data_IF_820500604380
#
_entry.id   IF_820500604380
#
_cell.length_a   1.000
_cell.length_b   1.000
_cell.length_c   1.000
_cell.angle_alpha   90.00
_cell.angle_beta   90.00
_cell.angle_gamma   90.00
#
_symmetry.space_group_name_H-M   'P 1'
#
loop_
_entity.id
_entity.type
_entity.pdbx_description
1 polymer ?
#
# COMPACT_ATOMS: atom_id res chain seq x y z
N UNK A 1 -9.70 -1.17 -3.44
CA UNK A 1 -7.60 -0.57 -2.66
C UNK A 1 -7.44 -0.96 -4.51
N UNK A 2 -6.25 0.16 -4.56
CA UNK A 2 -5.52 0.19 -5.62
C UNK A 2 -4.36 -0.83 -5.64
N UNK A 3 -3.46 -0.71 -6.90
CA UNK A 3 -2.48 -2.37 -6.88
C UNK A 3 -1.17 -1.70 -5.79
N UNK A 4 -1.15 -0.42 -5.46
CA UNK A 4 -0.08 -0.06 -4.76
C UNK A 4 -0.53 0.12 -3.37
N UNK A 5 -1.92 -0.22 -2.99
CA UNK A 5 -2.39 -0.72 -1.35
C UNK A 5 -2.19 -1.78 -1.48
N UNK A 6 -2.16 -2.57 -2.42
CA UNK A 6 -2.06 -4.33 -2.28
C UNK A 6 -0.19 -4.76 -2.24
N UNK A 7 0.46 -3.79 -2.68
CA UNK A 7 2.04 -4.34 -3.13
C UNK A 7 2.42 -3.87 -1.49
N UNK A 8 1.87 -2.36 -0.44
CA UNK A 8 2.35 -2.05 0.31
C UNK A 8 1.92 -3.18 1.80
N UNK A 9 0.73 -3.86 1.17
CA UNK A 9 0.06 -5.05 2.21
C UNK A 9 1.29 -5.99 2.31
N UNK A 10 1.53 -6.61 0.85
CA UNK A 10 2.52 -7.36 0.83
C UNK A 10 3.71 -6.72 1.86
N UNK A 11 4.43 -5.83 1.45
CA UNK A 11 5.65 -5.50 2.07
C UNK A 11 5.70 -5.61 3.15
N UNK A 12 5.01 -4.48 3.94
CA UNK A 12 4.55 -5.06 5.28
C UNK A 12 4.40 -6.21 6.36
N UNK A 13 3.41 -7.02 5.24
CA UNK A 13 3.03 -8.55 5.86
C UNK A 13 5.03 -9.36 5.52
N UNK A 14 5.48 -8.73 4.30
CA UNK A 14 6.32 -9.60 4.34
C UNK A 14 7.81 -9.41 5.39
N UNK A 15 8.20 -7.81 5.85
CA UNK A 15 9.14 -7.64 6.87
C UNK A 15 8.49 -7.33 8.49
N UNK A 16 7.22 -7.49 8.59
CA UNK A 16 6.69 -7.70 9.79
C UNK A 16 6.53 -8.62 10.45
N UNK A 17 5.85 -9.49 9.52
CA UNK A 17 5.47 -11.18 10.09
C UNK A 17 6.52 -11.81 10.01
N UNK A 18 7.19 -12.21 8.58
CA UNK A 18 7.75 -13.09 7.78
C UNK A 18 9.49 -12.79 7.98
N UNK A 19 9.59 -11.26 8.45
CA UNK A 19 11.74 -10.83 8.53
C UNK A 19 12.06 -10.99 7.40
N UNK A 20 11.37 -10.95 6.15
CA UNK A 20 12.24 -11.31 4.92
C UNK A 20 12.89 -10.01 4.64
N UNK A 21 14.08 -10.00 4.71
CA UNK A 21 14.96 -8.70 4.15
C UNK A 21 14.14 -7.93 2.70
N UNK A 22 14.85 -6.71 3.23
CA UNK A 22 13.93 -5.60 2.09
C UNK A 22 14.76 -5.89 0.98
N UNK A 23 16.31 -5.86 0.67
CA UNK A 23 17.06 -6.61 -0.55
C UNK A 23 16.19 -7.69 -1.16
N UNK A 24 15.80 -8.82 -0.41
CA UNK A 24 15.35 -9.85 -1.38
C UNK A 24 13.63 -9.01 -1.38
N UNK A 25 12.78 -8.50 -0.89
CA UNK A 25 11.19 -8.16 -1.37
C UNK A 25 11.56 -7.42 -2.47
N UNK A 26 12.51 -6.12 -2.51
CA UNK A 26 12.36 -5.20 -3.36
C UNK A 26 13.05 -6.01 -4.86
N UNK A 27 13.57 -6.80 -4.36
CA UNK A 27 14.13 -7.70 -6.03
C UNK A 27 12.90 -8.30 -6.83
N UNK A 28 11.58 -8.39 -5.82
CA UNK A 28 10.12 -9.52 -6.91
C UNK A 28 9.14 -8.51 -6.12
N UNK A 29 8.94 -8.03 -5.47
CA UNK A 29 8.30 -6.63 -5.16
C UNK A 29 8.07 -5.66 -6.23
N UNK A 30 7.93 -5.16 -6.78
CA UNK A 30 7.95 -4.02 -7.86
C UNK A 30 7.27 -2.61 -6.80
N UNK A 31 7.93 -1.81 -7.02
CA UNK A 31 7.07 -0.72 -6.09
C UNK A 31 6.29 0.41 -6.85
N UNK A 32 5.99 -0.17 -7.91
CA UNK A 32 4.45 -0.04 -8.51
C UNK A 32 4.05 -0.68 -9.78
N UNK A 33 2.93 -1.09 -10.23
CA UNK A 33 2.50 -2.45 -11.30
C UNK A 33 1.58 -1.32 -12.30
N UNK A 34 1.47 -1.42 -13.26
CA UNK A 34 0.40 -1.11 -14.03
C UNK A 34 -0.25 -2.29 -14.19
N UNK A 35 0.09 -3.78 -14.48
CA UNK A 35 -0.66 -4.35 -14.56
C UNK A 35 -1.92 -4.70 -13.07
N UNK A 36 -3.15 -5.34 -13.92
CA UNK A 36 -3.60 -5.75 -12.01
C UNK A 36 -3.12 -6.71 -11.18
N UNK A 37 -3.21 -6.81 -9.79
CA UNK A 37 -2.65 -7.34 -8.64
C UNK A 37 -4.43 -8.31 -8.88
N UNK A 38 -4.31 -9.81 -8.79
CA UNK A 38 -5.55 -10.57 -8.60
C UNK A 38 -5.23 -10.47 -6.84
N UNK A 39 -6.57 -9.94 -6.38
CA UNK A 39 -6.35 -10.33 -5.22
C UNK A 39 -7.94 -10.83 -4.67
N UNK A 40 -7.42 -12.11 -4.06
CA UNK A 40 -9.35 -12.62 -3.53
C UNK A 40 -9.44 -13.11 -1.98
N UNK A 41 -10.24 -13.52 -1.26
CA UNK A 41 -10.29 -13.72 0.06
C UNK A 41 -10.90 -15.65 -0.47
N UNK A 42 -10.38 -16.47 0.37
CA UNK A 42 -10.18 -17.64 -0.15
C UNK A 42 -11.80 -18.17 1.01
N UNK A 43 -12.36 -19.06 0.16
CA UNK A 43 -13.80 -19.53 0.57
C UNK A 43 -13.40 -21.08 0.78
N UNK A 44 -14.05 -21.68 1.43
CA UNK A 44 -14.19 -22.96 1.97
C UNK A 44 -13.78 -24.20 1.11
N UNK A 45 -14.09 -23.38 -0.36
CA UNK A 45 -14.24 -24.00 -1.67
C UNK A 45 -13.20 -24.09 -2.36
N UNK A 46 -12.55 -22.92 -1.92
CA UNK A 46 -11.04 -22.64 -2.97
C UNK A 46 -9.97 -23.30 -1.79
N UNK A 47 -10.08 -23.90 -0.29
CA UNK A 47 -8.94 -24.11 0.24
C UNK A 47 -9.18 -26.07 -0.14
N UNK A 48 -7.67 -26.65 0.41
CA UNK A 48 -7.08 -28.11 0.12
C UNK A 48 -8.02 -28.46 1.60
N UNK A 49 -9.30 -29.26 1.41
CA UNK A 49 -9.67 -30.00 2.23
C UNK A 49 -9.29 -31.22 2.76
N UNK A 50 -8.96 -31.24 3.87
CA UNK A 50 -8.52 -32.68 4.76
C UNK A 50 -8.50 -34.01 4.12
N UNK A 51 -10.17 -34.26 4.09
CA UNK A 51 -10.63 -35.58 3.45
C UNK A 51 -9.61 -36.06 1.93
N UNK A 52 -9.20 -35.30 1.41
CA UNK A 52 -8.78 -35.57 0.23
C UNK A 52 -7.26 -35.84 -0.25
N UNK A 53 -6.51 -35.72 1.17
CA UNK A 53 -4.93 -37.38 0.89
C UNK A 53 -5.17 -38.49 1.08
N UNK A 54 -6.69 -38.49 1.06
CA UNK A 54 -6.86 -40.14 0.36
C UNK A 54 -7.22 -39.67 -1.49
N UNK A 55 -6.18 -40.47 -1.91
CA UNK A 55 -6.01 -40.19 -3.88
C UNK A 55 -7.02 -41.20 -4.43
N UNK A 56 -8.19 -41.90 -3.46
CA UNK A 56 -8.24 -43.10 -3.54
C UNK A 56 -9.70 -42.52 -3.85
N UNK A 57 -10.12 -41.16 -3.37
CA UNK A 57 -11.27 -40.91 -3.25
C UNK A 57 -11.61 -39.82 -4.39
N UNK A 58 -12.38 -39.55 -5.47
CA UNK A 58 -12.44 -38.86 -6.93
C UNK A 58 -13.86 -37.64 -6.11
N UNK A 59 -13.19 -36.90 -4.81
CA UNK A 59 -14.89 -36.21 -4.50
C UNK A 59 -14.00 -34.87 -4.59
N UNK A 60 -14.96 -33.64 -5.54
CA UNK A 60 -14.33 -31.97 -5.28
C UNK A 60 -13.15 -31.70 -5.54
N UNK A 61 -13.05 -31.31 -6.70
CA UNK A 61 -11.98 -30.57 -7.42
C UNK A 61 -11.56 -29.01 -6.66
N UNK A 62 -10.18 -29.09 -5.74
CA UNK A 62 -10.04 -28.05 -5.42
C UNK A 62 -9.66 -26.98 -5.91
N UNK A 63 -9.89 -26.02 -7.13
CA UNK A 63 -9.47 -25.57 -8.20
C UNK A 63 -9.60 -23.99 -7.59
N UNK A 64 -8.84 -23.14 -7.73
CA UNK A 64 -9.10 -21.55 -7.46
C UNK A 64 -9.80 -21.01 -8.91
N UNK A 65 -11.32 -20.90 -8.89
CA UNK A 65 -11.77 -20.01 -10.07
C UNK A 65 -11.11 -18.52 -10.11
N UNK A 66 -11.05 -18.38 -11.31
CA UNK A 66 -10.21 -17.02 -11.67
C UNK A 66 -11.41 -15.98 -12.13
N UNK A 67 -11.74 -14.70 -11.55
CA UNK A 67 -12.78 -14.59 -12.51
C UNK A 67 -12.78 -13.64 -13.42
N UNK A 68 -13.38 -13.17 -14.95
CA UNK A 68 -13.39 -12.96 -16.11
C UNK A 68 -12.32 -12.00 -16.42
N UNK A 69 -12.56 -10.79 -15.44
CA UNK A 69 -11.53 -9.69 -15.77
C UNK A 69 -10.18 -9.60 -15.10
N UNK A 70 -9.42 -10.90 -14.65
CA UNK A 70 -8.36 -11.28 -14.32
C UNK A 70 -7.74 -12.55 -15.37
N UNK A 71 -8.49 -13.00 -16.22
CA UNK A 71 -8.24 -14.44 -16.99
C UNK A 71 -7.24 -13.74 -17.90
N UNK A 72 -7.36 -12.76 -18.15
CA UNK A 72 -6.04 -12.20 -19.71
C UNK A 72 -4.67 -12.43 -18.52
N UNK A 73 -4.72 -12.46 -17.21
CA UNK A 73 -3.48 -13.10 -16.50
C UNK A 73 -2.90 -14.17 -16.70
N UNK A 74 -3.47 -15.29 -17.12
CA UNK A 74 -3.44 -16.51 -17.74
C UNK A 74 -3.03 -17.00 -19.15
N UNK A 75 -4.56 -16.14 -19.67
CA UNK A 75 -4.21 -16.40 -21.28
C UNK A 75 -4.91 -15.16 -22.07
N UNK A 76 -4.25 -14.96 -22.88
CA UNK A 76 -4.58 -14.03 -23.95
C UNK A 76 -6.01 -14.51 -24.63
N UNK A 77 -5.72 -12.61 -25.25
CA UNK A 77 -7.44 -12.30 -25.30
C UNK A 77 -7.83 -13.41 -26.77
N UNK A 78 -6.73 -13.83 -28.26
CA UNK A 78 -7.08 -14.51 -29.10
C UNK A 78 -6.94 -15.69 -28.73
N UNK A 79 -6.36 -16.42 -27.48
CA UNK A 79 -6.52 -17.92 -26.99
C UNK A 79 -7.97 -18.31 -26.00
N UNK A 80 -8.73 -16.96 -25.87
CA UNK A 80 -9.35 -17.03 -25.23
C UNK A 80 -10.50 -17.43 -25.78
N UNK A 81 -10.48 -16.28 -27.35
CA UNK A 81 -11.79 -16.55 -28.21
C UNK A 81 -11.42 -17.55 -28.96
N UNK A 82 -10.48 -17.85 -29.33
CA UNK A 82 -10.51 -19.32 -29.98
C UNK A 82 -10.96 -20.46 -29.40
N UNK A 83 -10.53 -20.42 -27.78
CA UNK A 83 -11.70 -21.72 -27.21
C UNK A 83 -12.86 -21.14 -27.32
N UNK A 84 -13.48 -20.01 -27.40
CA UNK A 84 -15.22 -20.18 -27.66
C UNK A 84 -15.63 -20.51 -28.64
N UNK A 85 -14.70 -20.35 -29.67
CA UNK A 85 -14.74 -21.17 -31.16
C UNK A 85 -14.44 -22.60 -31.17
N UNK A 86 -14.47 -23.07 -30.53
CA UNK A 86 -13.91 -24.56 -30.60
C UNK A 86 -14.15 -25.66 -29.42
N UNK A 87 -14.98 -24.81 -28.57
CA UNK A 87 -15.24 -25.59 -26.86
C UNK A 87 -14.36 -26.25 -26.69
N UNK A 88 -12.68 -26.45 -26.87
CA UNK A 88 -12.06 -27.24 -25.84
C UNK A 88 -11.34 -26.99 -24.94
N UNK A 89 -11.35 -27.52 -24.07
CA UNK A 89 -10.38 -27.55 -23.05
C UNK A 89 -9.22 -27.23 -23.00
N UNK A 90 -8.39 -25.97 -22.29
CA UNK A 90 -6.91 -25.72 -22.78
C UNK A 90 -6.49 -26.07 -20.97
N UNK A 91 -5.54 -26.53 -21.03
CA UNK A 91 -4.36 -26.90 -20.02
C UNK A 91 -3.15 -25.82 -20.73
N UNK A 92 -2.49 -25.64 -19.48
CA UNK A 92 -1.07 -24.85 -19.25
C UNK A 92 -0.26 -24.62 -17.93
N UNK A 93 0.86 -25.02 -18.21
CA UNK A 93 1.56 -24.71 -17.02
C UNK A 93 1.90 -23.26 -16.66
N UNK A 94 1.49 -22.95 -15.77
CA UNK A 94 1.83 -21.51 -15.01
C UNK A 94 3.07 -21.79 -13.89
N UNK A 95 3.91 -20.61 -14.30
CA UNK A 95 5.08 -20.81 -13.65
C UNK A 95 5.02 -19.68 -12.32
N UNK A 96 5.41 -20.36 -11.10
CA UNK A 96 4.97 -19.46 -10.06
C UNK A 96 6.21 -18.90 -9.04
N UNK A 97 6.46 -17.84 -8.02
CA UNK A 97 7.65 -18.00 -7.18
C UNK A 97 7.06 -17.61 -6.40
N UNK A 98 7.66 -18.04 -5.21
CA UNK A 98 7.14 -17.77 -3.53
C UNK A 98 8.42 -17.71 -2.76
N UNK A 99 8.05 -16.76 -1.85
CA UNK A 99 8.92 -17.09 -0.66
C UNK A 99 8.72 -17.91 -0.08
N UNK A 100 9.53 -19.21 0.41
CA UNK A 100 9.26 -20.16 1.41
C UNK A 100 8.99 -19.86 3.12
N UNK A 101 9.19 -18.40 3.12
CA UNK A 101 8.60 -17.72 4.44
C UNK A 101 7.10 -17.80 4.32
N UNK A 102 6.95 -17.36 3.51
CA UNK A 102 5.51 -17.77 3.08
C UNK A 102 4.85 -19.18 3.61
N UNK A 103 5.35 -20.00 2.77
CA UNK A 103 4.99 -21.31 2.61
C UNK A 103 4.94 -21.59 3.75
N UNK A 104 6.05 -21.17 4.64
CA UNK A 104 6.25 -22.00 6.20
C UNK A 104 5.14 -21.41 7.28
N UNK A 105 5.11 -20.13 7.36
CA UNK A 105 4.17 -19.18 7.77
C UNK A 105 3.07 -19.68 7.99
N UNK A 106 2.24 -20.31 6.70
CA UNK A 106 1.00 -20.56 6.31
C UNK A 106 0.43 -22.19 6.94
N UNK A 107 1.36 -22.85 7.24
CA UNK A 107 1.42 -24.57 7.19
C UNK A 107 1.53 -24.44 8.55
N UNK A 108 2.51 -23.63 9.37
CA UNK A 108 2.45 -23.73 10.50
C UNK A 108 1.57 -23.29 11.41
N UNK A 109 0.62 -22.22 10.71
CA UNK A 109 -0.85 -21.69 11.16
C UNK A 109 -1.66 -22.32 11.04
N UNK A 110 -1.84 -23.59 10.05
CA UNK A 110 -2.97 -24.66 9.64
C UNK A 110 -2.15 -25.50 10.70
N UNK A 111 -1.23 -25.89 11.29
CA UNK A 111 -0.82 -27.13 12.23
C UNK A 111 -1.40 -26.50 13.10
N UNK A 112 -1.55 -24.80 13.83
CA UNK A 112 -1.72 -24.71 15.43
C UNK A 112 -3.16 -24.14 15.03
N UNK A 113 -4.14 -24.25 13.71
CA UNK A 113 -5.56 -24.53 13.75
C UNK A 113 -5.99 -25.47 14.05
N UNK A 114 -5.06 -26.86 13.76
CA UNK A 114 -5.90 -27.96 13.24
C UNK A 114 -5.88 -28.76 15.21
N UNK A 115 -5.30 -27.64 16.17
CA UNK A 115 -5.39 -28.19 17.45
C UNK A 115 -6.65 -27.65 18.38
N UNK A 116 -7.34 -26.81 17.83
CA UNK A 116 -8.39 -26.30 17.83
C UNK A 116 -9.69 -26.21 16.74
N UNK A 117 -9.60 -27.02 16.08
CA UNK A 117 -10.84 -27.68 15.06
C UNK A 117 -10.42 -28.83 14.18
N UNK A 118 -11.63 -30.12 14.83
CA UNK A 118 -11.02 -31.31 14.65
C UNK A 118 -11.30 -31.51 12.99
N UNK A 119 -12.20 -30.39 12.72
CA UNK A 119 -12.66 -31.05 11.21
C UNK A 119 -11.13 -30.47 9.98
N UNK A 120 -9.62 -29.91 10.27
CA UNK A 120 -8.66 -29.76 10.22
C UNK A 120 -7.27 -30.79 10.33
N UNK A 121 -7.83 -31.45 9.51
CA UNK A 121 -6.57 -32.81 9.46
C UNK A 121 -5.02 -32.31 9.27
N UNK A 122 -4.20 -33.61 10.07
CA UNK A 122 -2.81 -32.91 9.50
C UNK A 122 -2.51 -32.94 8.42
N UNK A 123 -1.73 -32.09 7.91
CA UNK A 123 -1.07 -31.54 6.40
C UNK A 123 0.43 -32.39 6.91
N UNK A 124 0.87 -33.25 6.40
CA UNK A 124 2.27 -32.97 5.84
C UNK A 124 2.85 -32.53 4.78
N UNK A 125 3.81 -31.52 4.82
CA UNK A 125 4.12 -30.72 4.02
C UNK A 125 5.49 -31.78 3.02
N UNK A 126 5.26 -31.61 1.77
CA UNK A 126 5.62 -32.11 0.60
C UNK A 126 7.00 -32.29 1.09
N UNK A 127 7.63 -31.17 0.92
CA UNK A 127 8.88 -30.17 1.64
C UNK A 127 9.13 -29.38 2.72
N UNK A 128 10.12 -29.37 2.93
CA UNK A 128 10.63 -28.50 3.50
C UNK A 128 11.25 -27.59 3.37
N UNK A 129 10.80 -26.42 4.03
CA UNK A 129 10.84 -24.53 3.30
C UNK A 129 11.73 -24.11 3.93
N UNK A 130 12.69 -23.04 3.63
CA UNK A 130 13.56 -22.56 4.28
C UNK A 130 13.26 -21.17 4.25
N UNK A 131 13.12 -20.28 5.42
CA UNK A 131 12.84 -18.79 5.65
C UNK A 131 13.35 -17.86 4.82
N UNK A 132 14.75 -18.28 3.96
CA UNK A 132 15.73 -17.17 3.35
C UNK A 132 15.34 -17.14 2.05
N UNK A 133 14.82 -18.47 1.51
CA UNK A 133 14.59 -18.79 0.42
C UNK A 133 13.69 -18.68 -1.07
N UNK A 134 13.76 -18.32 -1.72
CA UNK A 134 12.63 -18.04 -2.64
C UNK A 134 12.39 -19.37 -3.70
N UNK A 135 11.44 -19.39 -3.67
CA UNK A 135 10.83 -21.57 -4.32
C UNK A 135 10.35 -21.15 -5.66
N UNK A 136 10.48 -21.38 -6.56
CA UNK A 136 9.78 -21.65 -7.92
C UNK A 136 9.06 -23.19 -8.18
N UNK A 137 7.67 -22.98 -8.61
CA UNK A 137 6.85 -24.03 -8.41
C UNK A 137 6.09 -23.76 -9.86
N UNK A 138 4.87 -24.63 -9.76
CA UNK A 138 4.00 -24.60 -10.98
C UNK A 138 2.79 -25.08 -10.96
N UNK A 139 1.79 -24.33 -11.66
CA UNK A 139 0.44 -25.12 -11.23
C UNK A 139 -0.14 -24.99 -12.40
N UNK A 140 -1.32 -26.42 -12.63
CA UNK A 140 -1.75 -26.33 -14.18
C UNK A 140 -3.19 -25.30 -14.14
N UNK A 141 -2.78 -24.46 -14.93
CA UNK A 141 -4.59 -23.69 -15.33
C UNK A 141 -5.19 -24.19 -16.85
N UNK A 142 -6.21 -23.98 -16.70
CA UNK A 142 -7.10 -24.84 -17.61
C UNK A 142 -8.21 -23.96 -18.09
N UNK A 143 -8.86 -23.69 -19.41
CA UNK A 143 -9.94 -23.18 -19.28
C UNK A 143 -11.19 -23.68 -19.35
N UNK A 144 -12.22 -23.54 -19.60
CA UNK A 144 -13.94 -23.85 -19.79
C UNK A 144 -14.65 -23.41 -20.48
N UNK A 145 -15.87 -22.88 -21.20
CA UNK A 145 -16.87 -22.67 -21.02
C UNK A 145 -18.26 -22.64 -19.98
N UNK A 146 -18.52 -21.75 -19.56
CA UNK A 146 -20.00 -21.10 -18.94
C UNK A 146 -20.78 -20.30 -19.56
N UNK A 147 -22.02 -20.50 -20.35
CA UNK A 147 -22.84 -19.69 -20.57
C UNK A 147 -22.21 -18.61 -21.80
N UNK A 148 -21.29 -19.20 -22.28
CA UNK A 148 -20.53 -18.59 -22.96
C UNK A 148 -19.63 -17.61 -23.28
N UNK A 149 -19.25 -17.30 -21.53
CA UNK A 149 -18.29 -16.76 -21.24
C UNK A 149 -16.92 -17.76 -20.38
N UNK A 150 -15.44 -17.37 -20.95
CA UNK A 150 -14.52 -18.24 -20.56
C UNK A 150 -14.52 -17.84 -18.89
N UNK A 151 -13.93 -19.21 -18.60
CA UNK A 151 -13.47 -19.76 -17.17
C UNK A 151 -11.76 -20.53 -17.05
N UNK A 152 -11.64 -19.30 -16.13
CA UNK A 152 -10.20 -20.01 -16.00
C UNK A 152 -10.24 -20.40 -14.61
N UNK A 153 -9.37 -21.63 -14.45
CA UNK A 153 -9.25 -22.34 -13.06
C UNK A 153 -8.23 -22.56 -12.29
N UNK A 154 -7.66 -22.52 -11.56
CA UNK A 154 -5.86 -22.53 -11.19
C UNK A 154 -5.92 -23.99 -10.60
N UNK A 155 -5.03 -24.84 -10.96
CA UNK A 155 -4.42 -25.38 -9.56
C UNK A 155 -5.13 -26.97 -9.47
N UNK A 156 -5.21 -28.06 -9.78
CA UNK A 156 -5.49 -29.70 -9.18
C UNK A 156 -4.58 -30.02 -8.40
N UNK A 157 -4.63 -29.40 -7.01
CA UNK A 157 -3.69 -29.95 -6.00
C UNK A 157 -2.81 -30.96 -6.28
N UNK A 158 -3.23 -32.36 -6.87
CA UNK A 158 -2.62 -33.61 -7.36
C UNK A 158 -2.10 -33.54 -7.91
N UNK A 159 -1.97 -32.44 -9.29
CA UNK A 159 -1.21 -32.63 -10.56
C UNK A 159 -0.09 -31.18 -10.45
N UNK A 160 -0.56 -30.60 -9.48
CA UNK A 160 0.57 -29.19 -9.47
C UNK A 160 2.11 -29.89 -8.73
N UNK A 161 2.91 -28.90 -8.51
CA UNK A 161 4.35 -29.33 -7.74
C UNK A 161 4.04 -29.17 -6.74
N UNK A 162 5.20 -29.95 -5.62
CA UNK A 162 5.30 -29.85 -4.24
C UNK A 162 5.61 -28.16 -3.64
N UNK A 163 5.86 -27.73 -4.26
CA UNK A 163 6.27 -26.11 -4.27
C UNK A 163 4.26 -25.39 -4.12
N UNK A 164 3.91 -25.14 -5.25
CA UNK A 164 2.17 -24.82 -5.23
C UNK A 164 1.76 -25.77 -4.49
N UNK A 165 2.13 -27.16 -3.84
CA UNK A 165 0.84 -27.65 -3.27
C UNK A 165 1.15 -27.24 -1.46
N UNK A 166 2.22 -27.21 -1.22
CA UNK A 166 2.55 -26.45 0.19
C UNK A 166 2.09 -25.42 0.49
N UNK A 167 2.05 -24.55 -0.89
CA UNK A 167 1.92 -23.06 -0.49
C UNK A 167 0.03 -23.13 -0.10
N UNK A 168 -0.23 -23.73 -0.94
CA UNK A 168 -2.02 -24.22 -1.26
C UNK A 168 -2.19 -24.77 -0.07
N UNK A 169 -1.88 -25.61 0.28
CA UNK A 169 -2.01 -26.48 1.28
C UNK A 169 -1.60 -26.05 2.60
N UNK A 170 -1.19 -24.64 2.66
CA UNK A 170 -0.50 -23.76 3.99
C UNK A 170 -2.39 -23.06 3.83
N UNK A 171 -3.21 -22.29 3.17
CA UNK A 171 -4.48 -21.37 3.13
C UNK A 171 -5.09 -22.09 3.46
N UNK A 172 -5.72 -21.13 4.60
CA UNK A 172 -6.91 -20.93 5.05
C UNK A 172 -8.14 -20.22 4.40
N UNK A 173 -9.94 -20.99 5.30
CA UNK A 173 -10.69 -20.18 4.89
C UNK A 173 -10.42 -18.76 5.15
N UNK A 174 -11.14 -17.54 4.55
CA UNK A 174 -10.73 -16.19 4.73
C UNK A 174 -9.27 -15.52 4.58
N UNK A 175 -8.46 -16.19 4.24
CA UNK A 175 -7.37 -15.96 3.95
C UNK A 175 -7.25 -15.43 2.28
N UNK A 176 -6.07 -14.33 2.19
CA UNK A 176 -6.32 -13.56 0.67
C UNK A 176 -5.15 -14.15 0.12
N UNK A 177 -5.32 -14.36 -1.28
CA UNK A 177 -4.39 -14.92 -2.18
C UNK A 177 -3.84 -13.40 -3.19
N UNK A 178 -2.88 -13.57 -3.04
CA UNK A 178 -2.41 -12.23 -3.85
C UNK A 178 -1.67 -13.11 -5.00
N UNK A 179 -2.03 -12.64 -6.11
CA UNK A 179 -1.15 -12.93 -7.64
C UNK A 179 -0.84 -11.76 -7.74
N UNK A 180 0.74 -11.49 -8.44
CA UNK A 180 0.86 -10.43 -9.52
C UNK A 180 1.92 -11.30 -10.72
N UNK A 181 2.11 -10.26 -11.81
CA UNK A 181 3.55 -10.51 -12.23
C UNK A 181 4.66 -10.33 -11.90
N UNK A 182 5.50 -10.83 -12.23
CA UNK A 182 6.92 -10.85 -11.31
C UNK A 182 7.61 -9.60 -12.93
N UNK A 183 8.75 -8.79 -12.46
CA UNK A 183 8.99 -7.83 -13.34
C UNK A 183 9.67 -8.69 -14.61
N UNK A 184 10.15 -9.98 -14.67
CA UNK A 184 10.57 -11.09 -15.80
C UNK A 184 9.32 -11.05 -16.82
N UNK A 185 8.19 -10.99 -16.11
CA UNK A 185 6.40 -10.90 -16.87
C UNK A 185 6.52 -12.50 -17.28
N UNK A 186 7.40 -13.52 -16.92
CA UNK A 186 6.84 -15.02 -17.26
C UNK A 186 6.60 -15.46 -16.16
N UNK A 187 6.95 -15.23 -15.05
CA UNK A 187 6.82 -15.89 -13.86
C UNK A 187 5.37 -15.26 -12.84
N UNK A 188 4.79 -15.81 -12.43
CA UNK A 188 3.91 -15.09 -11.14
C UNK A 188 4.22 -15.51 -10.08
N UNK A 189 4.48 -14.42 -9.38
CA UNK A 189 4.59 -14.20 -7.65
C UNK A 189 3.16 -14.34 -7.23
N UNK A 190 3.56 -15.26 -6.11
CA UNK A 190 1.71 -15.72 -5.07
C UNK A 190 2.53 -15.47 -3.82
N UNK A 191 1.30 -15.19 -2.75
CA UNK A 191 1.33 -15.35 -1.74
C UNK A 191 0.47 -15.12 -0.97
N UNK A 192 0.39 -15.51 0.24
CA UNK A 192 -1.48 -15.71 0.94
C UNK A 192 -1.12 -15.26 2.31
N UNK A 193 -1.93 -13.85 2.81
CA UNK A 193 -1.68 -13.27 3.81
C UNK A 193 -3.01 -13.47 4.65
N UNK A 194 -3.06 -13.50 6.21
CA UNK A 194 -4.45 -13.95 6.94
C UNK A 194 -5.06 -12.76 6.65
N UNK A 195 -6.45 -12.83 7.03
CA UNK A 195 -7.21 -12.01 6.80
C UNK A 195 -7.12 -10.88 8.08
N UNK A 196 -6.98 -11.42 9.50
CA UNK A 196 -6.56 -10.31 10.00
C UNK A 196 -5.56 -9.57 10.18
N UNK A 197 -4.49 -10.09 9.17
CA UNK A 197 -3.05 -9.08 9.30
C UNK A 197 -3.87 -7.82 8.27
N UNK A 198 -4.62 -8.45 7.04
CA UNK A 198 -5.06 -7.33 6.07
C UNK A 198 -6.14 -6.47 6.92
N UNK A 199 -6.90 -6.74 7.73
CA UNK A 199 -8.01 -5.93 8.21
C UNK A 199 -7.08 -5.30 9.56
N UNK A 200 -6.22 -5.63 9.84
CA UNK A 200 -5.27 -4.67 11.07
C UNK A 200 -4.49 -3.45 10.39
N UNK A 201 -3.69 -3.57 8.74
CA UNK A 201 -3.42 -2.69 8.62
C UNK A 201 -4.46 -1.97 7.82
N UNK A 202 -5.50 -1.88 7.43
CA UNK A 202 -6.80 -1.53 7.28
C UNK A 202 -7.09 -0.24 8.03
N UNK A 203 -7.38 -0.95 9.08
CA UNK A 203 -7.97 0.20 10.14
C UNK A 203 -6.28 0.86 10.75
N UNK A 204 -5.15 0.18 10.87
CA UNK A 204 -4.70 1.19 11.05
C UNK A 204 -3.88 2.32 10.16
N UNK A 205 -3.65 1.83 8.74
CA UNK A 205 -4.10 2.74 7.73
C UNK A 205 -4.91 3.95 8.08
N UNK A 206 -6.38 3.83 8.00
CA UNK A 206 -7.54 4.05 8.30
C UNK A 206 -7.24 5.12 9.78
N UNK A 207 -6.62 4.84 10.80
CA UNK A 207 -6.43 5.78 12.19
C UNK A 207 -5.23 6.27 11.84
N UNK A 208 -4.17 6.46 11.02
CA UNK A 208 -3.02 6.82 10.55
C UNK A 208 -4.02 8.77 9.91
N UNK A 209 -4.35 8.24 8.57
CA UNK A 209 -4.81 9.33 7.24
C UNK A 209 -5.96 9.79 8.95
N UNK A 210 -6.83 9.23 9.31
CA UNK A 210 -8.00 10.59 10.42
C UNK A 210 -6.93 11.05 11.43
N UNK A 211 -5.93 10.60 12.52
CA UNK A 211 -5.36 11.36 12.91
C UNK A 211 -4.84 12.50 12.34
N UNK A 212 -3.68 12.34 11.20
CA UNK A 212 -2.96 12.78 10.47
C UNK A 212 -3.94 14.27 9.92
N UNK A 213 -5.05 13.70 9.16
CA UNK A 213 -6.12 15.07 8.92
C UNK A 213 -6.73 15.87 10.08
N UNK A 214 -7.01 15.11 11.29
CA UNK A 214 -7.18 15.35 12.48
C UNK A 214 -6.57 16.43 12.99
N UNK A 215 -4.97 16.11 13.46
CA UNK A 215 -3.71 17.36 13.66
C UNK A 215 -4.16 17.97 12.68
N UNK A 216 -4.42 18.13 11.62
CA UNK A 216 -4.04 18.75 10.08
C UNK A 216 -4.93 19.85 10.38
N UNK A 217 -6.44 19.62 10.92
CA UNK A 217 -7.61 20.28 11.13
C UNK A 217 -7.35 21.28 12.26
N UNK A 218 -6.67 20.60 13.47
CA UNK A 218 -6.39 21.29 14.67
C UNK A 218 -5.29 22.37 14.75
N UNK A 219 -4.85 22.37 14.32
CA UNK A 219 -3.46 23.31 13.78
C UNK A 219 -4.11 24.17 12.83
N UNK A 220 -4.88 23.87 11.84
CA UNK A 220 -5.25 25.03 10.92
C UNK A 220 -6.57 25.65 11.85
N UNK A 221 -6.99 24.99 12.41
CA UNK A 221 -8.67 25.95 13.68
C UNK A 221 -7.32 26.58 14.09
N UNK A 222 -6.52 26.20 15.02
CA UNK A 222 -5.56 27.43 15.79
C UNK A 222 -5.30 28.14 15.42
N UNK A 223 -4.59 28.82 13.87
CA UNK A 223 -4.03 29.06 13.19
C UNK A 223 -4.73 30.47 13.07
N UNK A 224 -6.12 30.06 12.58
CA UNK A 224 -7.34 30.64 11.89
C UNK A 224 -8.22 31.33 13.13
N UNK A 225 -8.70 30.85 14.07
CA UNK A 225 -9.33 31.12 14.99
C UNK A 225 -9.41 31.00 16.73
N UNK A 226 -7.82 30.64 16.92
CA UNK A 226 -7.37 30.52 18.03
C UNK A 226 -7.46 32.30 18.67
N UNK A 227 -8.47 32.69 19.75
CA UNK A 227 -8.07 34.19 20.04
C UNK A 227 -7.00 34.54 20.76
N UNK A 228 -6.31 35.61 20.23
CA UNK A 228 -5.14 36.25 20.92
C UNK A 228 -4.05 35.53 20.34
N UNK A 229 -4.02 34.58 19.53
CA UNK A 229 -2.60 34.18 18.68
C UNK A 229 -2.09 35.34 18.35
N UNK A 230 -0.90 35.10 18.67
CA UNK A 230 0.52 36.33 17.95
C UNK A 230 0.81 35.81 16.09
N UNK A 231 1.30 36.43 15.54
CA UNK A 231 2.33 36.23 14.60
C UNK A 231 3.86 36.07 15.12
N UNK A 232 3.98 34.84 14.04
CA UNK A 232 5.45 34.95 14.13
C UNK A 232 5.83 34.62 13.01
N UNK A 233 7.59 35.14 12.53
CA UNK A 233 8.09 34.47 11.60
C UNK A 233 9.55 34.09 11.68
N UNK A 234 9.69 32.92 11.25
CA UNK A 234 11.66 32.80 11.12
C UNK A 234 12.29 34.12 10.60
N UNK A 235 13.58 33.97 10.78
CA UNK A 235 14.73 34.29 10.02
C UNK A 235 14.86 33.31 9.08
N UNK A 236 15.27 33.69 7.76
CA UNK A 236 15.95 33.06 6.78
C UNK A 236 17.24 32.24 7.27
N UNK A 237 17.41 31.63 8.21
CA UNK A 237 18.57 30.75 8.45
C UNK A 237 18.49 29.50 9.15
N UNK A 238 19.27 28.77 8.98
CA UNK A 238 18.96 27.10 9.62
C UNK A 238 18.23 27.68 11.30
N UNK A 239 17.55 26.83 11.40
CA UNK A 239 16.75 26.46 12.52
C UNK A 239 17.25 25.36 13.78
N UNK A 240 17.23 25.17 14.83
CA UNK A 240 17.44 23.78 15.18
C UNK A 240 16.30 22.80 14.87
N UNK A 241 16.74 21.72 14.86
CA UNK A 241 15.29 20.51 14.48
C UNK A 241 14.90 20.66 15.57
N UNK A 242 13.29 20.36 15.26
CA UNK A 242 12.58 19.98 16.36
C UNK A 242 12.64 18.58 17.62
N UNK A 243 12.82 18.70 18.19
CA UNK A 243 12.03 16.87 18.83
C UNK A 243 10.95 16.39 19.44
N UNK A 244 10.95 15.24 18.91
CA UNK A 244 9.37 14.81 18.87
C UNK A 244 9.08 14.81 20.45
N UNK A 245 7.36 14.60 20.51
CA UNK A 245 6.53 14.86 21.44
C UNK A 245 5.99 13.47 21.56
N UNK A 246 6.32 12.85 22.71
CA UNK A 246 5.66 11.51 22.93
C UNK A 246 4.05 11.69 22.91
N UNK A 247 3.27 11.13 21.85
CA UNK A 247 1.40 11.21 22.27
C UNK A 247 1.51 9.43 22.00
N UNK A 248 1.33 8.49 22.94
CA UNK A 248 1.26 7.27 23.59
C UNK A 248 2.38 6.70 23.14
N UNK A 249 2.15 5.40 21.97
CA UNK A 249 3.50 5.06 21.82
C UNK A 249 3.91 6.15 20.62
N UNK A 250 3.47 6.80 19.77
CA UNK A 250 4.12 7.71 19.19
C UNK A 250 5.01 8.67 19.10
N UNK A 251 5.89 9.22 18.19
CA UNK A 251 6.83 10.10 18.14
C UNK A 251 6.14 11.72 17.09
N UNK A 252 5.40 12.92 17.36
CA UNK A 252 5.17 13.47 16.72
C UNK A 252 5.93 14.65 17.13
N UNK A 253 5.88 15.02 15.58
CA UNK A 253 6.60 16.76 15.77
C UNK A 253 5.36 17.64 15.63
N UNK A 254 5.39 18.29 16.61
CA UNK A 254 4.30 19.62 17.09
C UNK A 254 4.99 20.73 16.02
N UNK A 255 3.76 21.50 15.39
CA UNK A 255 3.94 22.66 14.71
C UNK A 255 3.59 23.80 15.46
N UNK A 256 3.85 24.80 15.48
CA UNK A 256 4.05 26.19 15.81
C UNK A 256 3.12 26.92 15.36
N UNK A 257 1.63 26.76 15.90
CA UNK A 257 0.54 28.17 15.01
C UNK A 257 1.11 29.05 14.91
N UNK A 258 1.22 29.86 15.67
CA UNK A 258 2.04 31.46 15.57
C UNK A 258 2.70 31.68 14.43
N UNK A 259 3.84 30.71 13.93
CA UNK A 259 4.24 30.98 12.70
C UNK A 259 3.21 30.05 11.33
N UNK A 260 2.32 29.83 11.18
CA UNK A 260 1.70 29.86 10.55
C UNK A 260 0.47 30.85 10.28
N UNK A 261 0.60 31.38 11.57
CA UNK A 261 0.07 32.61 10.97
C UNK A 261 0.60 33.67 11.11
N UNK A 262 1.57 33.44 11.23
CA UNK A 262 2.63 34.82 10.28
C UNK A 262 3.40 34.30 8.62
N UNK A 263 2.98 33.41 8.32
CA UNK A 263 3.49 33.28 7.03
C UNK A 263 1.80 33.72 6.46
N UNK A 264 1.00 33.19 6.47
CA UNK A 264 -0.31 33.69 6.29
C UNK A 264 -0.18 35.30 5.97
N UNK A 265 -0.12 35.83 7.25
CA UNK A 265 -0.22 36.87 7.11
C UNK A 265 1.29 37.85 6.29
N UNK A 266 1.86 37.39 6.08
CA UNK A 266 3.18 37.57 5.10
C UNK A 266 2.57 37.51 3.42
N UNK A 267 2.06 36.42 3.67
CA UNK A 267 1.39 36.31 2.19
C UNK A 267 0.04 37.29 1.86
N UNK A 268 -0.22 37.87 2.71
CA UNK A 268 -1.48 38.64 2.45
C UNK A 268 -3.17 38.06 2.34
N UNK A 269 -2.84 36.56 2.96
CA UNK A 269 -4.00 35.98 3.04
C UNK A 269 -4.43 34.99 1.40
N UNK A 270 -3.39 35.17 0.76
CA UNK A 270 -3.30 34.63 -0.58
C UNK A 270 -3.06 33.24 -0.72
N UNK A 271 -3.49 32.07 -1.87
CA UNK A 271 -2.79 30.69 -1.86
C UNK A 271 -1.61 31.17 -2.77
N UNK A 272 -0.12 30.26 -2.09
CA UNK A 272 0.87 30.51 -3.13
C UNK A 272 0.45 30.17 -4.52
N UNK A 273 -0.60 29.01 -4.45
CA UNK A 273 -0.30 27.84 -5.96
C UNK A 273 -1.86 28.99 -6.51
N UNK A 274 -2.23 29.45 -6.28
CA UNK A 274 -3.27 30.23 -7.51
C UNK A 274 -3.71 31.41 -7.06
N UNK A 275 -3.07 31.92 -5.98
CA UNK A 275 -3.38 33.17 -5.89
C UNK A 275 -4.24 33.75 -5.39
N UNK A 276 -5.66 33.01 -5.33
CA UNK A 276 -6.68 33.51 -4.85
C UNK A 276 -6.84 33.23 -3.11
N UNK A 277 -7.87 34.54 -2.55
CA UNK A 277 -7.93 34.56 -1.26
C UNK A 277 -9.24 33.17 -1.08
N UNK A 278 -9.63 32.33 -0.05
CA UNK A 278 -10.41 31.69 -0.06
C UNK A 278 -11.80 32.21 0.68
N UNK A 279 -12.42 32.26 1.83
CA UNK A 279 -13.37 32.74 1.98
C UNK A 279 -13.19 33.70 3.32
N UNK A 280 -13.97 34.48 3.77
CA UNK A 280 -13.96 35.35 5.08
C UNK A 280 -15.29 34.65 5.83
N UNK A 281 -15.32 34.67 6.86
CA UNK A 281 -16.53 34.64 7.83
C UNK A 281 -16.84 35.69 8.65
N UNK A 282 -18.14 36.02 8.88
CA UNK A 282 -19.01 36.65 9.34
C UNK A 282 -18.46 37.40 10.16
N UNK A 283 -17.63 36.94 11.30
CA UNK A 283 -16.54 37.66 12.06
C UNK A 283 -15.47 37.71 11.89
N UNK A 284 -15.24 37.13 10.72
CA UNK A 284 -13.17 37.44 10.47
C UNK A 284 -12.53 38.68 9.25
N UNK A 285 -12.35 39.33 9.74
CA UNK A 285 -11.54 40.20 9.56
C UNK A 285 -10.68 40.02 7.88
N UNK A 286 -10.37 38.61 7.90
CA UNK A 286 -9.39 38.31 7.15
C UNK A 286 -9.48 36.64 6.36
N UNK A 287 -9.30 36.86 5.31
CA UNK A 287 -9.63 35.76 4.73
C UNK A 287 -8.70 34.10 5.47
N UNK A 288 -9.72 32.89 5.01
CA UNK A 288 -9.36 31.77 5.43
C UNK A 288 -8.44 31.76 4.55
N UNK A 289 -7.08 30.77 5.22
CA UNK A 289 -5.93 29.84 4.55
C UNK A 289 -5.75 29.13 5.59
N UNK A 290 -5.13 27.71 4.86
CA UNK A 290 -4.76 26.60 5.41
C UNK A 290 -3.30 26.81 5.22
N UNK A 291 -2.59 26.28 5.93
CA UNK A 291 -1.75 26.16 6.09
C UNK A 291 -0.64 24.64 6.18
N UNK A 292 0.20 24.83 5.62
CA UNK A 292 0.94 23.06 4.65
C UNK A 292 2.32 23.37 4.95
N UNK A 293 3.02 22.39 5.01
CA UNK A 293 4.28 22.18 5.81
C UNK A 293 4.79 21.85 4.03
N UNK A 294 5.79 22.32 3.13
CA UNK A 294 6.17 21.90 2.00
C UNK A 294 6.90 20.78 1.95
N UNK A 295 7.90 20.30 3.00
CA UNK A 295 8.32 19.59 3.71
C UNK A 295 7.34 18.67 4.62
N UNK A 296 6.89 17.42 4.94
CA UNK A 296 6.50 17.50 5.79
C UNK A 296 6.91 16.97 7.37
N UNK A 297 6.34 17.62 8.43
CA UNK A 297 6.73 17.33 9.90
C UNK A 297 6.98 16.20 10.20
N UNK A 298 7.00 15.19 9.77
CA UNK A 298 6.88 13.50 9.83
C UNK A 298 8.17 13.13 9.54
N UNK A 299 8.86 13.73 8.62
CA UNK A 299 10.31 13.39 8.13
C UNK A 299 11.26 14.49 8.73
N UNK A 300 10.93 15.14 10.23
CA UNK A 300 11.64 15.99 11.16
C UNK A 300 13.16 15.20 10.85
N UNK A 301 13.14 14.06 11.36
CA UNK A 301 14.04 13.12 11.45
C UNK A 301 14.95 12.60 10.66
N UNK A 302 14.54 13.55 9.25
CA UNK A 302 15.95 12.86 8.05
C UNK A 302 16.80 14.54 8.09
N UNK A 303 16.24 15.42 8.77
CA UNK A 303 16.71 16.92 8.23
C UNK A 303 17.54 17.23 9.91
N UNK A 304 19.13 17.71 9.69
CA UNK A 304 19.71 18.48 10.82
C UNK A 304 19.38 19.94 11.19
N UNK A 305 18.61 20.35 10.40
CA UNK A 305 17.87 21.71 10.69
C UNK A 305 16.23 21.13 10.60
N UNK A 306 15.86 22.44 11.24
CA UNK A 306 14.38 22.70 11.72
C UNK A 306 12.78 22.88 10.49
N UNK A 307 12.18 21.52 10.45
CA UNK A 307 11.14 21.92 9.08
C UNK A 307 10.10 23.45 9.07
N UNK A 308 9.91 23.28 11.12
CA UNK A 308 8.85 24.69 11.10
C UNK A 308 9.51 25.92 11.09
N UNK A 309 9.55 26.53 9.63
CA UNK A 309 10.28 27.27 9.87
C UNK A 309 9.11 27.94 8.78
N UNK A 310 9.33 29.53 8.28
CA UNK A 310 8.60 30.38 8.08
C UNK A 310 8.65 30.04 6.14
N UNK A 311 9.76 29.68 5.25
CA UNK A 311 9.99 28.93 4.29
C UNK A 311 9.27 27.87 4.00
N UNK A 312 9.24 27.24 4.69
CA UNK A 312 8.21 25.62 4.66
C UNK A 312 7.21 25.83 4.86
N UNK A 313 6.49 26.79 5.60
CA UNK A 313 5.57 26.89 5.96
C UNK A 313 4.44 27.68 5.05
N UNK A 314 3.83 26.69 4.40
CA UNK A 314 3.03 27.17 2.69
C UNK A 314 1.32 27.64 3.04
N UNK A 315 0.84 28.75 2.43
CA UNK A 315 -0.22 29.29 3.04
C UNK A 315 -1.04 28.78 1.81
N UNK A 316 -2.19 28.00 1.73
CA UNK A 316 -2.62 27.65 0.77
C UNK A 316 -4.15 28.01 0.91
N UNK A 317 -5.32 27.92 -0.16
CA UNK A 317 -6.71 28.13 -0.44
C UNK A 317 -7.00 26.46 0.19
N UNK A 318 -8.21 25.77 0.69
CA UNK A 318 -8.43 24.45 1.00
C UNK A 318 -8.46 23.56 -0.58
N UNK A 319 -8.98 24.05 -1.55
CA UNK A 319 -8.70 23.19 -2.36
C UNK A 319 -7.55 22.77 -3.01
N UNK A 320 -6.30 24.02 -2.98
CA UNK A 320 -5.14 23.28 -3.29
C UNK A 320 -4.16 22.70 -2.01
N UNK A 321 -4.60 22.77 -0.96
CA UNK A 321 -4.53 22.14 -0.25
C UNK A 321 -4.92 20.77 -0.18
N UNK A 322 -6.39 20.60 -0.24
CA UNK A 322 -7.00 19.00 -0.42
C UNK A 322 -6.47 18.50 -2.06
N UNK A 323 -5.61 19.41 -2.62
CA UNK A 323 -5.44 18.83 -3.68
C UNK A 323 -3.50 18.09 -3.31
N UNK A 324 -3.30 18.29 -2.92
CA UNK A 324 -1.93 18.03 -2.27
C UNK A 324 -2.19 17.01 -1.64
N UNK A 325 -3.10 16.49 -0.89
CA UNK A 325 -3.57 14.88 0.16
C UNK A 325 -4.20 13.93 -0.93
N UNK A 326 -5.29 15.12 -0.90
CA UNK A 326 -6.18 13.56 -1.98
C UNK A 326 -6.52 14.00 -3.41
N UNK A 327 -5.83 14.62 -3.90
CA UNK A 327 -5.71 15.06 -5.53
C UNK A 327 -4.78 13.76 -6.46
N UNK A 328 -4.80 13.71 -7.67
CA UNK A 328 -3.77 13.12 -8.60
C UNK A 328 -2.68 12.99 -8.59
N UNK A 329 -2.20 12.32 -8.96
CA UNK A 329 -0.90 12.34 -8.87
C UNK A 329 0.11 13.08 -9.49
N UNK A 330 -0.76 14.35 -10.91
CA UNK A 330 -0.32 14.34 -12.03
C UNK A 330 -0.59 15.98 -11.52
N UNK A 331 -1.49 16.18 -11.03
CA UNK A 331 -1.88 17.76 -10.04
C UNK A 331 -1.12 18.00 -8.94
N UNK A 332 -1.35 16.97 -8.16
CA UNK A 332 -0.44 16.77 -7.03
C UNK A 332 1.27 17.49 -7.28
N UNK A 333 1.70 16.83 -7.74
CA UNK A 333 3.03 16.77 -8.89
C UNK A 333 3.32 18.37 -9.33
N UNK A 334 2.39 18.89 -10.45
CA UNK A 334 2.08 20.20 -10.47
C UNK A 334 2.37 21.11 -9.73
N UNK A 335 1.50 21.06 -8.54
CA UNK A 335 1.75 22.17 -7.45
C UNK A 335 2.49 21.61 -6.33
N UNK A 336 3.25 20.80 -6.36
CA UNK A 336 4.44 20.88 -5.30
C UNK A 336 5.92 20.82 -6.02
N UNK A 337 5.93 20.80 -7.47
CA UNK A 337 6.65 21.82 -7.93
C UNK A 337 6.56 23.36 -8.36
N UNK A 338 6.05 23.70 -8.34
CA UNK A 338 5.57 25.33 -8.29
C UNK A 338 5.92 25.51 -7.32
N UNK A 339 5.86 24.97 -5.90
CA UNK A 339 6.12 25.83 -4.90
C UNK A 339 7.37 25.32 -4.69
N UNK A 340 7.99 24.12 -4.83
CA UNK A 340 9.64 24.08 -4.68
C UNK A 340 9.97 24.93 -5.54
N UNK A 341 9.87 25.21 -6.51
CA UNK A 341 10.97 26.21 -7.43
C UNK A 341 10.63 27.86 -6.36
N UNK A 342 9.57 27.97 -6.62
CA UNK A 342 9.67 29.28 -5.15
C UNK A 342 10.04 29.12 -4.01
N UNK A 343 10.27 28.25 -3.16
CA UNK A 343 10.62 28.06 -1.78
C UNK A 343 12.73 27.40 -1.86
N UNK A 344 12.64 27.13 -2.39
CA UNK A 344 14.19 25.89 -2.89
C UNK A 344 15.38 26.81 -2.27
N UNK A 345 15.35 28.07 -3.04
CA UNK A 345 16.52 28.86 -2.57
C UNK A 345 16.07 29.70 -1.12
N UNK A 346 15.22 29.58 -0.29
CA UNK A 346 15.11 30.06 0.52
C UNK A 346 15.26 28.64 1.65
N UNK A 347 14.80 27.54 1.43
CA UNK A 347 14.90 26.47 2.55
C UNK A 347 16.19 26.24 2.26
N UNK A 348 17.36 26.10 1.21
CA UNK A 348 18.62 25.91 1.14
C UNK A 348 19.61 26.83 2.06
N UNK A 349 18.78 27.80 2.17
CA UNK A 349 19.74 28.92 3.09
C UNK A 349 19.58 28.57 4.97
N UNK A 350 18.29 28.02 4.74
CA UNK A 350 17.51 27.92 6.35
C UNK A 350 18.61 26.05 6.30
N UNK A 351 19.18 25.57 5.78
CA UNK A 351 20.25 24.32 5.67
C UNK A 351 18.73 23.02 5.40
N UNK A 352 18.02 23.15 4.86
CA UNK A 352 17.14 22.17 4.35
C UNK A 352 17.75 22.26 2.64
N UNK A 353 18.42 21.01 2.43
CA UNK A 353 18.85 20.47 1.12
C UNK A 353 18.06 19.14 1.14
N UNK A 354 17.34 19.52 -0.31
CA UNK A 354 16.33 18.41 -0.47
C UNK A 354 16.19 18.48 -2.24
N UNK A 355 15.92 17.99 -3.40
CA UNK A 355 15.64 17.57 -4.41
C UNK A 355 14.27 17.90 -4.48
N UNK A 356 13.93 18.09 -5.91
CA UNK A 356 12.36 17.97 -6.80
C UNK A 356 12.58 16.70 -6.38
N UNK A 357 12.78 15.56 -6.68
CA UNK A 357 12.54 14.37 -7.11
C UNK A 357 11.95 13.41 -5.49
N UNK A 358 13.49 13.93 -4.52
CA UNK A 358 13.37 13.68 -3.17
C UNK A 358 12.05 14.58 -2.27
N UNK A 359 11.52 15.58 -3.02
CA UNK A 359 10.32 16.25 -2.22
C UNK A 359 9.05 15.49 -2.57
N UNK A 360 9.39 15.12 -4.11
CA UNK A 360 7.61 14.16 -4.58
C UNK A 360 7.84 13.29 -3.63
N UNK A 361 8.87 11.97 -3.98
CA UNK A 361 9.09 10.79 -3.17
C UNK A 361 8.45 10.84 -1.61
N UNK A 362 8.58 12.22 -0.65
CA UNK A 362 7.99 12.09 0.63
C UNK A 362 6.37 12.20 0.78
N UNK A 363 5.86 12.79 -0.41
CA UNK A 363 4.12 13.01 -0.98
C UNK A 363 3.53 11.51 -1.79
N UNK A 364 4.77 10.61 -2.40
CA UNK A 364 4.04 8.71 -2.68
C UNK A 364 4.33 8.72 -1.73
N UNK A 365 2.72 8.04 -1.15
CA UNK A 365 2.72 6.51 -0.45
C UNK A 365 3.74 5.71 -0.72
N UNK A 366 4.57 4.65 0.17
CA UNK A 366 5.35 4.10 0.34
C UNK A 366 4.49 2.18 -0.17
#
# INVERSE_FOLDING_TARGET
MTSAEYLNIIRSFLKDELRVPDNLTDKYIPSSQSEPVFFRQMKKSNIIPQNKIDLSKKSGETHIYIPKEYSGFFYSAEEQKAFLEDSNTRERKQNFVFFEADISYMLKRRSSAQESDESLHPLTPRKNHSLLNISKGYAISWMSSHNGDVQVQLGKSMQDDDNFYDFRAGILIDDYLILFRCPDKESIFAISIPSQYVESFRINSFNLLKESALNDFLYNFKVNFYPGLSSKTTEISPAPPKLPETDGNREIYVSDPELGKGAIEKNNYSCMVCGKHAFSGEKQIHYYMEVHHLIPMEYQYRFSAGLDITPNIIPLCPDCHKIIHYGDNESRKKILTSLFEKQKNALVHCGLRISLDQLLDLYNPK
#
